data_IF_732366986454
#
_entry.id   IF_732366986454
#
_cell.length_a   1.000
_cell.length_b   1.000
_cell.length_c   1.000
_cell.angle_alpha   90.00
_cell.angle_beta   90.00
_cell.angle_gamma   90.00
#
_symmetry.space_group_name_H-M   'P 1'
#
loop_
_entity.id
_entity.type
_entity.pdbx_description
1 polymer ?
#
# COMPACT_ATOMS: atom_id res chain seq x y z
N UNK A 1 2.12 27.31 32.99
CA UNK A 1 2.08 26.45 32.23
C UNK A 1 1.47 26.41 30.62
N UNK A 2 1.10 27.30 30.64
CA UNK A 2 0.43 27.85 28.86
C UNK A 2 0.73 29.21 28.60
N UNK A 3 2.05 28.62 27.70
CA UNK A 3 2.56 29.88 27.17
C UNK A 3 2.44 29.08 25.49
N UNK A 4 1.70 30.37 25.08
CA UNK A 4 1.12 30.64 23.46
C UNK A 4 1.68 31.35 22.58
N UNK A 5 2.26 31.05 21.66
CA UNK A 5 2.82 32.05 20.66
C UNK A 5 1.96 32.79 19.28
N UNK A 6 1.66 33.99 20.46
CA UNK A 6 0.78 34.84 19.43
C UNK A 6 1.26 35.57 18.10
N UNK A 7 2.55 35.28 17.56
CA UNK A 7 2.93 35.39 16.20
C UNK A 7 2.99 34.09 15.46
N UNK A 8 2.67 32.89 15.96
CA UNK A 8 2.35 31.51 15.69
C UNK A 8 0.85 32.08 14.32
N UNK A 9 0.81 31.52 13.04
CA UNK A 9 -0.16 31.11 11.86
C UNK A 9 -0.95 30.11 12.90
N UNK A 10 -0.69 29.29 13.64
CA UNK A 10 -1.54 28.45 14.41
C UNK A 10 -2.91 28.75 14.80
N UNK A 11 -4.35 28.85 14.63
CA UNK A 11 -4.95 29.37 16.02
C UNK A 11 -5.21 28.80 16.97
N UNK A 12 -5.34 30.09 18.52
CA UNK A 12 -5.14 30.13 19.71
C UNK A 12 -5.78 28.63 19.89
N UNK A 13 -7.36 28.66 19.35
CA UNK A 13 -8.01 27.21 20.12
C UNK A 13 -6.91 25.79 20.12
N UNK A 14 -6.32 25.75 18.66
CA UNK A 14 -5.35 24.35 18.45
C UNK A 14 -4.08 24.86 19.46
N UNK A 15 -3.90 25.76 19.63
CA UNK A 15 -2.26 25.69 20.60
C UNK A 15 -2.74 25.34 21.73
N UNK A 16 -3.71 25.47 22.28
CA UNK A 16 -4.71 25.21 23.58
C UNK A 16 -5.16 24.01 23.29
N UNK A 17 -5.75 23.23 22.52
CA UNK A 17 -6.40 21.82 22.59
C UNK A 17 -4.66 20.83 22.63
N UNK A 18 -3.73 21.62 21.53
CA UNK A 18 -2.36 20.80 21.47
C UNK A 18 -1.42 20.43 22.93
N UNK A 19 -1.54 21.71 23.45
CA UNK A 19 -0.75 22.23 24.98
C UNK A 19 -1.29 21.59 26.00
N UNK A 20 -2.92 21.40 26.03
CA UNK A 20 -3.21 20.33 27.20
C UNK A 20 -3.20 18.92 26.74
N UNK A 21 -2.96 18.43 26.00
CA UNK A 21 -2.87 16.76 25.17
C UNK A 21 -1.59 16.89 25.59
N UNK A 22 -0.61 17.50 24.83
CA UNK A 22 0.76 17.30 25.18
C UNK A 22 1.17 17.27 27.02
N UNK A 23 0.68 18.04 27.90
CA UNK A 23 0.49 18.21 29.43
C UNK A 23 -0.42 17.22 29.70
N UNK A 24 -1.34 15.98 29.30
CA UNK A 24 -1.79 14.77 29.84
C UNK A 24 -0.74 13.21 29.02
N UNK A 25 -0.24 13.48 28.10
CA UNK A 25 0.90 12.80 26.89
C UNK A 25 2.08 12.57 27.81
N UNK A 26 2.34 13.60 28.48
CA UNK A 26 3.82 13.75 29.48
C UNK A 26 3.45 13.70 30.80
N UNK A 27 2.17 13.32 31.34
CA UNK A 27 2.12 13.05 32.60
C UNK A 27 2.00 13.92 33.68
N UNK A 28 2.37 15.54 33.10
CA UNK A 28 2.12 16.31 33.75
C UNK A 28 0.58 16.60 34.18
N UNK A 29 -0.66 16.60 33.56
CA UNK A 29 -1.75 16.30 34.09
C UNK A 29 -1.87 15.32 34.31
N UNK A 30 -2.36 14.86 35.65
CA UNK A 30 -2.58 13.45 35.73
C UNK A 30 -4.34 12.79 35.49
N UNK A 31 -5.14 11.44 35.38
CA UNK A 31 -6.11 11.41 35.48
C UNK A 31 -6.77 12.16 36.29
N UNK A 32 -7.86 12.51 36.52
CA UNK A 32 -8.90 13.12 37.39
C UNK A 32 -8.66 15.09 38.08
N UNK A 33 -7.37 15.29 37.40
CA UNK A 33 -6.65 16.54 37.47
C UNK A 33 -7.95 17.65 37.26
N UNK A 34 -8.53 18.47 37.97
CA UNK A 34 -9.31 19.61 37.48
C UNK A 34 -8.41 20.43 37.05
N UNK A 35 -9.22 21.06 35.77
CA UNK A 35 -8.86 21.73 34.65
C UNK A 35 -9.14 23.51 35.00
N UNK A 36 -7.91 24.30 34.99
CA UNK A 36 -9.00 25.88 35.26
C UNK A 36 -9.79 26.16 34.69
N UNK A 37 -11.06 27.14 35.12
CA UNK A 37 -12.58 27.40 34.88
C UNK A 37 -12.36 28.27 33.49
N UNK A 38 -12.88 28.12 32.41
CA UNK A 38 -13.30 28.83 31.04
C UNK A 38 -12.50 30.65 31.89
N UNK A 39 -13.07 30.94 32.84
CA UNK A 39 -12.82 32.80 32.94
C UNK A 39 -11.84 32.60 33.13
N UNK A 40 -10.99 31.69 34.38
CA UNK A 40 -9.50 31.31 34.94
C UNK A 40 -8.53 31.60 33.61
N UNK A 41 -9.08 30.49 32.84
CA UNK A 41 -7.94 30.08 31.43
C UNK A 41 -7.47 31.44 30.64
N UNK A 42 -8.97 31.86 30.02
CA UNK A 42 -8.95 33.08 29.66
C UNK A 42 -7.96 34.22 30.05
N UNK A 43 -8.87 34.56 31.72
CA UNK A 43 -7.62 35.71 31.76
C UNK A 43 -6.58 35.08 31.78
N UNK A 44 -5.60 33.46 32.09
CA UNK A 44 -4.43 33.53 32.42
C UNK A 44 -3.50 33.71 31.33
N UNK A 45 -4.60 33.80 29.98
CA UNK A 45 -3.90 33.55 28.28
C UNK A 45 -3.99 34.50 27.81
N UNK A 46 -4.83 35.88 28.69
CA UNK A 46 -5.02 36.91 27.93
C UNK A 46 -6.12 36.75 26.25
N UNK A 47 -6.98 35.52 26.39
CA UNK A 47 -7.75 35.06 25.50
C UNK A 47 -8.93 35.31 25.31
N UNK A 48 -10.07 35.26 24.30
CA UNK A 48 -11.81 35.48 24.89
C UNK A 48 -12.17 34.05 25.66
N UNK A 49 -13.25 34.09 26.53
CA UNK A 49 -13.85 33.31 26.85
C UNK A 49 -14.50 32.07 25.82
N UNK A 50 -14.67 33.05 24.70
CA UNK A 50 -15.23 31.76 23.57
C UNK A 50 -13.96 30.87 23.02
N UNK A 51 -12.98 31.31 22.69
CA UNK A 51 -11.71 30.46 22.38
C UNK A 51 -11.79 29.50 23.27
N UNK A 52 -11.49 29.76 24.79
CA UNK A 52 -11.37 28.66 25.94
C UNK A 52 -12.65 27.38 25.98
N UNK A 53 -13.80 28.47 25.28
CA UNK A 53 -15.01 27.04 25.41
C UNK A 53 -14.77 26.64 24.42
N UNK A 54 -14.15 26.79 22.71
CA UNK A 54 -13.93 26.11 21.81
C UNK A 54 -12.98 24.83 21.94
N UNK A 55 -11.62 25.38 22.62
CA UNK A 55 -11.09 24.53 22.58
C UNK A 55 -11.10 23.58 23.86
N UNK A 56 -11.72 24.09 25.06
CA UNK A 56 -12.54 22.93 25.75
C UNK A 56 -13.86 22.10 25.38
N UNK A 57 -14.50 22.14 24.69
CA UNK A 57 -15.09 21.49 23.77
C UNK A 57 -14.62 20.07 22.96
N UNK A 58 -13.74 20.96 22.20
CA UNK A 58 -12.96 20.12 21.52
C UNK A 58 -12.03 19.50 21.89
N UNK A 59 -11.62 19.43 23.36
CA UNK A 59 -10.99 18.23 23.95
C UNK A 59 -11.82 17.46 24.76
N UNK A 60 -12.97 18.04 24.87
CA UNK A 60 -14.03 16.71 25.73
C UNK A 60 -14.92 15.98 24.32
N UNK A 61 -14.70 16.38 23.38
CA UNK A 61 -14.92 15.30 21.86
C UNK A 61 -13.89 14.72 21.57
N UNK A 62 -12.42 15.15 21.99
CA UNK A 62 -11.34 14.39 21.67
C UNK A 62 -11.33 12.91 22.74
N UNK A 63 -11.90 13.70 23.82
CA UNK A 63 -12.05 12.51 25.09
C UNK A 63 -10.34 12.66 26.02
N UNK A 64 -9.93 13.98 25.57
CA UNK A 64 -9.23 14.69 26.53
C UNK A 64 -9.53 14.84 27.90
N UNK A 65 -10.60 15.33 28.01
CA UNK A 65 -11.29 15.97 29.40
C UNK A 65 -12.43 15.40 29.59
N UNK A 66 -13.43 16.06 30.10
CA UNK A 66 -14.50 15.64 30.55
C UNK A 66 -15.38 16.97 31.12
N UNK A 67 -16.64 17.08 30.96
CA UNK A 67 -17.21 17.89 31.46
C UNK A 67 -18.22 17.52 32.77
N UNK A 68 -18.38 18.31 34.63
CA UNK A 68 -18.56 17.11 35.55
C UNK A 68 -19.38 18.60 35.59
N UNK A 69 -21.08 18.54 35.18
CA UNK A 69 -21.64 19.59 35.75
C UNK A 69 -21.87 20.14 36.87
N UNK A 70 -21.55 21.44 37.29
CA UNK A 70 -21.64 22.20 38.34
C UNK A 70 -19.88 21.92 38.81
N UNK A 71 -18.82 20.99 38.64
CA UNK A 71 -17.65 20.97 38.96
C UNK A 71 -16.59 21.17 38.44
N UNK A 72 -17.27 21.62 36.82
CA UNK A 72 -15.86 22.07 35.75
C UNK A 72 -15.37 20.89 34.76
N UNK A 73 -14.36 20.99 34.51
CA UNK A 73 -13.58 20.27 33.67
C UNK A 73 -12.62 19.16 34.14
N UNK A 74 -12.35 18.27 34.12
CA UNK A 74 -11.63 17.21 34.13
C UNK A 74 -10.58 16.50 33.32
N UNK A 75 -9.32 16.00 33.51
CA UNK A 75 -8.77 15.39 32.96
C UNK A 75 -8.96 14.05 32.66
N UNK A 76 -9.86 13.00 31.66
CA UNK A 76 -10.05 12.11 31.12
C UNK A 76 -9.11 10.84 31.82
N UNK A 77 -10.11 10.19 33.12
CA UNK A 77 -9.13 8.54 33.19
C UNK A 77 -8.58 8.26 31.80
N UNK A 78 -7.67 8.18 31.45
CA UNK A 78 -7.10 7.43 30.38
C UNK A 78 -7.06 6.12 30.14
N UNK A 79 -8.70 5.72 29.34
CA UNK A 79 -8.70 4.85 29.39
C UNK A 79 -7.15 4.47 28.23
N UNK A 80 -6.67 3.47 28.63
CA UNK A 80 -5.26 2.87 27.83
C UNK A 80 -6.15 2.74 26.67
N UNK A 81 -6.18 3.10 25.75
CA UNK A 81 -6.46 2.27 24.23
C UNK A 81 -5.35 1.11 24.45
N UNK A 82 -6.36 -0.42 24.49
CA UNK A 82 -5.55 -1.15 24.80
C UNK A 82 -4.45 -1.18 24.05
N UNK A 83 -3.35 -2.26 24.62
CA UNK A 83 -2.34 -1.91 23.72
C UNK A 83 -2.24 -2.12 22.65
N UNK A 84 -2.14 -1.65 21.62
CA UNK A 84 -2.38 -2.46 20.11
C UNK A 84 -1.43 -3.91 20.31
N UNK A 85 -2.61 -4.13 20.24
CA UNK A 85 -2.75 -5.95 20.27
C UNK A 85 -0.70 -6.24 19.98
N UNK A 86 0.00 -6.89 20.74
CA UNK A 86 1.02 -7.10 20.56
C UNK A 86 0.89 -8.07 19.66
N UNK A 87 1.10 -7.98 18.63
CA UNK A 87 1.00 -9.15 17.96
C UNK A 87 1.36 -10.33 18.00
N UNK A 88 1.14 -11.24 19.06
CA UNK A 88 2.08 -12.32 19.71
C UNK A 88 2.43 -12.96 18.23
N UNK A 89 3.79 -13.42 17.93
CA UNK A 89 4.55 -14.29 17.17
C UNK A 89 3.10 -15.60 16.98
N UNK A 90 2.78 -15.41 15.78
CA UNK A 90 2.15 -16.93 15.91
C UNK A 90 2.84 -17.33 14.60
N UNK A 91 3.18 -18.91 14.98
CA UNK A 91 4.16 -19.40 13.92
C UNK A 91 3.44 -19.84 13.23
N UNK A 92 2.30 -19.20 12.39
CA UNK A 92 1.35 -19.56 11.41
C UNK A 92 2.05 -18.62 10.40
N UNK A 93 2.64 -18.96 8.77
CA UNK A 93 2.80 -18.48 7.92
C UNK A 93 2.42 -17.25 7.57
N UNK A 94 0.36 -17.52 7.33
CA UNK A 94 -0.36 -16.64 6.91
C UNK A 94 -0.34 -15.49 8.14
N UNK A 95 -0.72 -15.81 9.45
CA UNK A 95 -1.12 -14.77 10.28
C UNK A 95 0.61 -13.95 10.34
N UNK A 96 1.48 -14.20 9.92
CA UNK A 96 2.56 -13.10 9.48
C UNK A 96 2.53 -12.60 8.88
N UNK A 97 1.83 -12.95 7.42
CA UNK A 97 1.73 -12.30 6.44
C UNK A 97 0.68 -11.57 6.80
N UNK A 98 -0.75 -11.28 7.37
CA UNK A 98 -1.60 -10.67 8.09
C UNK A 98 -0.89 -9.65 8.89
N UNK A 99 -0.22 -9.68 9.71
CA UNK A 99 0.29 -9.41 10.56
C UNK A 99 1.25 -8.08 10.14
N UNK A 100 2.15 -8.80 9.11
CA UNK A 100 3.26 -7.79 8.24
C UNK A 100 2.32 -6.29 7.60
N UNK A 101 1.38 -7.10 6.98
CA UNK A 101 0.26 -6.10 6.35
C UNK A 101 -0.59 -5.30 7.26
N UNK A 102 -1.09 -5.32 8.52
CA UNK A 102 -1.13 -4.35 9.50
C UNK A 102 -0.38 -3.36 10.03
N UNK A 103 0.74 -3.81 10.34
CA UNK A 103 1.89 -3.02 11.06
C UNK A 103 2.42 -2.33 9.52
N UNK A 104 2.12 -2.49 8.28
CA UNK A 104 2.85 -1.79 7.45
C UNK A 104 1.57 -0.57 7.47
N UNK A 105 0.68 -0.83 7.80
CA UNK A 105 -0.40 0.52 8.02
C UNK A 105 -0.88 0.90 8.75
N UNK A 106 -0.31 0.90 10.22
CA UNK A 106 -0.07 1.56 11.40
C UNK A 106 0.39 2.78 11.23
N UNK A 107 1.50 2.91 9.86
CA UNK A 107 2.25 4.50 10.06
C UNK A 107 2.77 5.09 11.38
N UNK A 108 3.45 4.13 11.98
CA UNK A 108 4.50 4.72 13.12
C UNK A 108 5.21 5.62 12.82
N UNK A 109 5.35 6.86 13.01
CA UNK A 109 6.52 7.61 13.26
C UNK A 109 8.16 7.40 13.60
N UNK A 110 7.63 6.51 14.79
CA UNK A 110 8.63 5.91 15.48
C UNK A 110 9.67 4.71 14.74
N UNK A 111 9.09 4.00 13.59
CA UNK A 111 9.21 2.61 12.95
C UNK A 111 10.32 3.36 11.66
N UNK A 112 11.23 2.57 11.79
CA UNK A 112 11.92 2.24 10.24
C UNK A 112 11.18 0.92 9.69
N UNK A 113 10.25 1.77 8.33
CA UNK A 113 9.59 0.73 7.65
C UNK A 113 10.47 0.01 6.81
N UNK A 114 11.59 -0.26 7.37
CA UNK A 114 12.44 -0.93 5.56
C UNK A 114 11.36 -1.93 5.18
N UNK A 115 10.46 -3.03 5.65
CA UNK A 115 10.15 -3.89 4.95
C UNK A 115 8.66 -3.40 4.69
N UNK A 116 8.22 -1.99 4.32
CA UNK A 116 7.21 -1.72 4.19
C UNK A 116 7.14 -1.59 2.70
N UNK A 117 5.40 -1.93 1.96
CA UNK A 117 5.20 -1.36 0.31
C UNK A 117 4.67 -0.43 0.35
N UNK A 118 4.92 0.71 0.68
CA UNK A 118 4.45 1.99 0.43
C UNK A 118 5.44 3.15 0.71
N UNK A 119 5.19 4.28 -0.48
CA UNK A 119 5.59 5.31 -0.44
C UNK A 119 5.85 6.33 0.97
N UNK A 120 7.02 7.34 1.26
CA UNK A 120 6.72 8.17 2.23
C UNK A 120 5.30 8.90 2.02
N UNK A 121 5.17 9.04 3.05
CA UNK A 121 3.81 10.02 3.01
C UNK A 121 4.18 11.31 2.54
N UNK A 122 5.18 11.88 2.91
CA UNK A 122 5.50 13.37 2.23
C UNK A 122 5.31 13.32 0.86
N UNK A 123 5.57 12.27 0.02
CA UNK A 123 5.68 12.31 -1.18
C UNK A 123 4.39 12.23 -1.70
N UNK A 124 3.56 11.25 -1.26
CA UNK A 124 2.01 11.39 -1.24
C UNK A 124 1.33 12.55 -1.08
N UNK A 125 1.82 13.29 0.07
CA UNK A 125 0.96 14.85 0.21
C UNK A 125 1.26 16.15 -1.05
N UNK A 126 2.78 16.18 -1.70
CA UNK A 126 2.95 16.61 -2.50
C UNK A 126 1.97 16.87 -3.68
N UNK A 127 1.87 15.65 -4.02
CA UNK A 127 0.28 15.36 -5.44
C UNK A 127 -0.76 15.56 -4.58
N UNK A 128 -1.21 15.55 -3.45
CA UNK A 128 -2.53 15.53 -2.81
C UNK A 128 -2.75 16.92 -2.11
N UNK A 129 -2.37 18.11 -2.49
CA UNK A 129 -2.23 19.15 -1.88
C UNK A 129 -3.32 19.31 -2.09
N UNK A 130 -3.98 20.49 -0.66
CA UNK A 130 -5.24 21.04 -0.61
C UNK A 130 -5.98 21.71 -1.75
N UNK A 131 -5.42 22.27 -2.62
CA UNK A 131 -6.18 22.79 -4.31
C UNK A 131 -6.95 21.48 -4.87
N UNK A 132 -6.52 19.94 -4.50
CA UNK A 132 -7.37 19.49 -5.29
C UNK A 132 -8.57 19.13 -4.78
N UNK A 133 -8.91 18.95 -3.30
CA UNK A 133 -9.77 19.34 -2.82
C UNK A 133 -10.96 20.14 -2.91
N UNK A 134 -10.61 21.31 -3.11
CA UNK A 134 -11.08 22.42 -3.37
C UNK A 134 -11.89 22.44 -4.73
N UNK A 135 -10.54 21.98 -5.62
CA UNK A 135 -11.55 21.98 -7.32
C UNK A 135 -12.57 20.92 -7.23
N UNK A 136 -12.42 19.41 -6.33
CA UNK A 136 -13.48 18.84 -6.54
C UNK A 136 -14.95 19.44 -5.84
N UNK A 137 -14.66 20.09 -4.85
CA UNK A 137 -15.84 20.19 -4.23
C UNK A 137 -16.31 21.90 -4.94
N UNK A 138 -15.84 22.62 -6.02
CA UNK A 138 -16.23 23.46 -7.09
C UNK A 138 -16.44 23.28 -8.09
N UNK A 139 -16.05 21.48 -8.17
CA UNK A 139 -16.54 21.03 -9.74
C UNK A 139 -17.84 20.78 -9.99
N UNK A 140 -18.37 20.84 -10.96
CA UNK A 140 -19.63 21.05 -11.52
C UNK A 140 -19.72 19.46 -12.42
N UNK A 141 -18.64 18.92 -12.75
CA UNK A 141 -18.18 17.64 -13.55
C UNK A 141 -18.66 16.74 -12.59
N UNK A 142 -17.82 16.57 -11.34
CA UNK A 142 -18.28 15.18 -10.33
C UNK A 142 -19.31 16.11 -9.33
N UNK A 143 -20.34 14.97 -9.14
CA UNK A 143 -21.02 15.46 -7.77
C UNK A 143 -20.50 14.56 -6.45
N UNK A 144 -19.50 14.95 -6.18
CA UNK A 144 -19.24 13.60 -5.24
C UNK A 144 -19.39 12.99 -4.01
N UNK A 145 -20.46 13.41 -3.79
CA UNK A 145 -22.24 13.29 -2.54
C UNK A 145 -23.06 12.09 -3.01
N UNK A 146 -22.78 12.18 -4.59
CA UNK A 146 -24.00 11.56 -5.22
C UNK A 146 -23.08 9.69 -5.27
N UNK A 147 -24.16 8.81 -5.25
CA UNK A 147 -23.86 7.58 -5.92
C UNK A 147 -23.17 7.28 -6.68
N UNK A 148 -21.69 6.51 -7.01
CA UNK A 148 -20.80 6.43 -8.08
C UNK A 148 -21.28 5.59 -8.85
N UNK A 149 -21.70 5.37 -10.35
CA UNK A 149 -22.14 4.63 -11.00
C UNK A 149 -20.76 3.09 -10.51
N UNK A 150 -22.23 1.89 -10.54
CA UNK A 150 -21.02 0.22 -10.00
C UNK A 150 -20.00 0.44 -10.90
N UNK A 151 -19.89 0.92 -12.60
CA UNK A 151 -18.77 0.44 -12.65
C UNK A 151 -17.63 1.54 -13.03
N UNK A 152 -18.06 2.60 -11.94
CA UNK A 152 -17.11 3.47 -11.68
C UNK A 152 -17.55 5.01 -12.55
N UNK A 153 -16.47 6.19 -11.83
CA UNK A 153 -16.79 7.16 -12.58
C UNK A 153 -16.78 7.30 -14.06
N UNK A 154 -17.28 8.33 -14.69
CA UNK A 154 -16.97 7.76 -16.56
C UNK A 154 -15.70 8.52 -17.05
N UNK A 155 -15.43 9.44 -16.34
CA UNK A 155 -14.77 10.66 -16.71
C UNK A 155 -13.11 10.23 -15.82
N UNK A 156 -13.08 8.99 -15.07
CA UNK A 156 -12.01 8.30 -14.46
C UNK A 156 -11.66 7.16 -15.56
N UNK A 157 -12.93 6.69 -16.04
CA UNK A 157 -13.19 5.54 -16.54
C UNK A 157 -12.26 6.09 -18.31
N UNK A 158 -12.54 7.39 -18.91
CA UNK A 158 -12.13 7.86 -19.70
C UNK A 158 -10.70 8.00 -19.78
N UNK A 159 -10.30 8.52 -18.46
CA UNK A 159 -8.49 9.02 -18.27
C UNK A 159 -8.07 7.96 -18.18
N UNK A 160 -8.23 6.45 -17.33
CA UNK A 160 -7.49 5.41 -17.52
C UNK A 160 -7.73 4.72 -18.89
N UNK A 161 -9.02 4.74 -19.03
CA UNK A 161 -8.38 4.36 -21.33
C UNK A 161 -7.54 4.74 -21.75
N UNK A 162 -7.33 6.21 -21.62
CA UNK A 162 -6.62 7.07 -22.50
C UNK A 162 -5.14 6.59 -21.96
N UNK A 163 -4.78 6.09 -20.71
CA UNK A 163 -3.75 5.99 -20.14
C UNK A 163 -3.21 4.93 -20.88
N UNK A 164 -4.02 3.77 -20.73
CA UNK A 164 -4.05 2.32 -21.00
C UNK A 164 -3.90 2.43 -22.88
N UNK A 165 -4.25 2.92 -23.43
CA UNK A 165 -3.63 3.12 -25.19
C UNK A 165 -2.24 3.86 -25.22
N UNK A 166 -1.69 4.84 -24.49
CA UNK A 166 -0.23 5.14 -23.99
C UNK A 166 0.50 3.80 -23.48
N UNK A 167 0.01 2.99 -22.72
CA UNK A 167 0.75 1.76 -23.15
C UNK A 167 0.15 0.98 -23.95
N UNK A 168 -0.06 1.09 -25.13
CA UNK A 168 -0.30 -0.01 -26.23
C UNK A 168 -1.33 -0.46 -25.65
N UNK A 169 -2.38 -0.65 -24.92
CA UNK A 169 -3.64 -1.79 -24.33
C UNK A 169 -4.64 -0.95 -25.21
N UNK A 170 -4.89 -1.89 -25.82
CA UNK A 170 -6.37 -1.47 -26.89
C UNK A 170 -7.83 -1.23 -25.72
N UNK A 171 -7.78 -0.44 -25.01
CA UNK A 171 -8.99 -0.80 -24.12
C UNK A 171 -9.91 0.88 -23.90
N UNK A 172 -11.16 0.45 -24.57
CA UNK A 172 -12.01 2.52 -23.94
C UNK A 172 -12.58 1.93 -22.64
N UNK A 173 -13.28 3.24 -22.51
CA UNK A 173 -14.07 3.26 -21.00
C UNK A 173 -14.76 2.38 -20.11
N UNK A 174 -15.66 1.62 -21.29
CA UNK A 174 -16.56 0.37 -21.65
C UNK A 174 -15.56 -1.11 -21.07
N UNK A 175 -14.44 -1.18 -21.25
CA UNK A 175 -13.35 -1.97 -20.96
C UNK A 175 -13.08 -2.22 -19.52
N UNK A 176 -13.25 -0.76 -18.48
CA UNK A 176 -13.01 -0.59 -17.72
C UNK A 176 -13.17 -0.69 -16.70
N UNK A 177 -13.75 -1.43 -14.92
CA UNK A 177 -14.32 -1.45 -13.71
C UNK A 177 -13.64 -0.90 -12.47
N UNK A 178 -13.91 0.47 -11.58
CA UNK A 178 -13.40 0.61 -11.00
C UNK A 178 -13.37 -0.09 -9.57
N UNK A 179 -12.02 -0.15 -8.57
CA UNK A 179 -11.86 -1.09 -7.52
C UNK A 179 -11.56 -0.47 -6.59
N UNK A 180 -12.00 -0.52 -5.33
CA UNK A 180 -11.48 -0.77 -3.77
C UNK A 180 -9.88 -0.69 -4.07
N UNK A 181 -8.85 -0.71 -5.01
CA UNK A 181 -7.61 -0.84 -5.06
C UNK A 181 -7.52 -2.17 -5.78
N UNK A 182 -6.47 -2.61 -5.99
CA UNK A 182 -5.95 -3.85 -6.70
C UNK A 182 -6.25 -5.33 -5.84
N UNK A 183 -6.47 -5.09 -4.35
CA UNK A 183 -6.64 -6.58 -3.54
C UNK A 183 -8.21 -6.74 -3.64
N UNK A 184 -9.23 -5.54 -3.79
CA UNK A 184 -10.56 -5.89 -3.89
C UNK A 184 -10.82 -5.98 -5.80
N UNK A 185 -9.62 -5.88 -6.57
CA UNK A 185 -9.84 -6.57 -7.99
C UNK A 185 -9.54 -7.77 -8.30
N UNK A 186 -8.30 -8.11 -7.16
CA UNK A 186 -8.12 -9.81 -7.12
C UNK A 186 -8.91 -10.60 -6.26
N UNK A 187 -9.79 -10.27 -5.37
CA UNK A 187 -10.57 -10.55 -4.68
C UNK A 187 -12.17 -11.35 -5.68
N UNK A 188 -12.43 -10.05 -6.22
CA UNK A 188 -13.32 -10.24 -7.66
C UNK A 188 -13.48 -11.01 -8.57
N UNK A 189 -11.46 -11.08 -9.16
CA UNK A 189 -11.68 -11.73 -10.36
C UNK A 189 -11.52 -13.59 -9.95
N UNK A 190 -10.70 -13.30 -8.47
CA UNK A 190 -11.03 -14.60 -7.80
C UNK A 190 -12.59 -15.25 -7.94
N UNK A 191 -13.51 -14.51 -7.60
CA UNK A 191 -14.75 -15.45 -7.25
C UNK A 191 -15.38 -15.55 -8.67
N UNK A 192 -15.26 -14.65 -9.77
CA UNK A 192 -15.58 -15.06 -11.33
C UNK A 192 -14.81 -16.28 -11.88
N UNK A 193 -13.64 -16.49 -11.51
CA UNK A 193 -12.61 -17.39 -12.47
C UNK A 193 -12.38 -18.84 -12.17
N UNK A 194 -12.55 -18.55 -10.51
CA UNK A 194 -12.52 -19.86 -9.66
C UNK A 194 -13.40 -20.18 -9.05
N UNK A 195 -12.94 -21.57 -8.91
CA UNK A 195 -13.93 -22.76 -7.82
C UNK A 195 -12.99 -23.80 -6.73
N UNK A 196 -13.87 -23.46 -5.78
CA UNK A 196 -12.81 -24.49 -4.69
C UNK A 196 -12.40 -25.46 -4.76
N UNK A 197 -10.63 -25.82 -5.04
CA UNK A 197 -9.70 -27.24 -5.50
C UNK A 197 -9.12 -26.71 -6.65
N UNK A 198 -9.00 -25.64 -7.55
CA UNK A 198 -8.60 -24.86 -8.64
C UNK A 198 -7.82 -25.05 -8.35
N UNK A 199 -6.31 -25.16 -9.45
CA UNK A 199 -5.19 -24.92 -9.73
C UNK A 199 -5.22 -23.38 -10.16
N UNK A 200 -4.63 -22.33 -9.26
CA UNK A 200 -3.93 -21.17 -9.75
C UNK A 200 -2.36 -21.34 -9.60
N UNK A 201 -1.74 -21.13 -10.60
CA UNK A 201 -0.23 -19.88 -11.02
C UNK A 201 0.10 -19.53 -10.30
N UNK A 202 0.81 -19.38 -9.47
CA UNK A 202 1.47 -17.80 -9.06
C UNK A 202 2.95 -17.95 -9.16
N UNK A 203 3.62 -16.93 -8.39
CA UNK A 203 5.26 -16.40 -8.86
C UNK A 203 5.76 -17.01 -7.84
N UNK A 204 7.04 -17.59 -7.20
CA UNK A 204 7.54 -17.60 -6.38
C UNK A 204 8.66 -17.51 -6.66
N UNK A 205 9.46 -16.22 -5.96
CA UNK A 205 8.64 -15.32 -4.97
C UNK A 205 7.97 -14.48 -5.97
N UNK A 206 6.98 -14.16 -5.03
CA UNK A 206 5.56 -13.22 -5.20
C UNK A 206 4.69 -12.69 -3.78
N UNK A 207 3.68 -12.19 -4.48
CA UNK A 207 2.83 -10.93 -3.84
C UNK A 207 2.28 -11.55 -2.57
N UNK A 208 2.82 -11.68 -1.28
CA UNK A 208 2.26 -12.81 0.08
C UNK A 208 0.81 -12.33 0.14
N UNK A 209 0.25 -10.79 0.26
CA UNK A 209 -1.26 -10.81 0.34
C UNK A 209 -2.15 -11.36 -0.57
N UNK A 210 -2.07 -11.52 -1.73
CA UNK A 210 -2.53 -12.58 -3.23
C UNK A 210 -2.76 -13.88 -3.00
N UNK A 211 -1.47 -14.32 -2.26
CA UNK A 211 -1.53 -15.66 -1.59
C UNK A 211 -2.58 -15.89 -0.73
N UNK A 212 -2.54 -15.48 0.84
CA UNK A 212 -3.69 -15.03 1.48
C UNK A 212 -5.00 -14.98 0.65
N UNK A 213 -5.40 -14.07 0.62
CA UNK A 213 -6.18 -14.26 -0.47
C UNK A 213 -6.87 -15.41 -1.47
N UNK A 214 -6.18 -15.69 -1.87
CA UNK A 214 -6.14 -17.03 -2.88
C UNK A 214 -6.68 -18.04 -2.17
N UNK A 215 -5.75 -18.52 -0.69
CA UNK A 215 -6.26 -20.01 0.27
C UNK A 215 -7.34 -19.22 0.74
N UNK A 216 -7.86 -18.01 0.68
CA UNK A 216 -9.20 -17.90 1.48
C UNK A 216 -10.54 -18.33 -0.08
N UNK A 217 -10.04 -18.50 -1.05
CA UNK A 217 -10.57 -19.24 -2.36
C UNK A 217 -11.00 -20.49 -2.11
N UNK A 218 -9.90 -21.13 -1.24
CA UNK A 218 -9.65 -22.52 -1.28
C UNK A 218 -9.39 -23.20 -2.31
N UNK A 219 -8.75 -22.42 -3.16
CA UNK A 219 -7.88 -22.88 -4.43
C UNK A 219 -6.51 -23.25 -3.94
N UNK A 220 -5.96 -24.45 -4.93
CA UNK A 220 -4.78 -24.65 -4.88
C UNK A 220 -3.30 -24.22 -5.66
N UNK A 221 -2.73 -23.79 -4.85
CA UNK A 221 -1.57 -22.41 -5.21
C UNK A 221 -0.33 -23.03 -5.77
N UNK A 222 -0.31 -22.78 -6.98
CA UNK A 222 0.66 -24.17 -7.38
C UNK A 222 2.16 -23.13 -8.27
N UNK A 223 3.28 -23.01 -7.47
CA UNK A 223 4.35 -22.21 -7.53
C UNK A 223 5.11 -21.96 -8.58
N UNK A 224 5.40 -20.73 -9.17
CA UNK A 224 6.30 -21.05 -10.49
C UNK A 224 7.31 -20.53 -10.29
N UNK A 225 8.83 -21.50 -10.49
CA UNK A 225 9.80 -19.68 -10.42
C UNK A 225 10.29 -19.09 -11.07
N UNK A 226 10.20 -17.53 -9.88
CA UNK A 226 10.54 -16.63 -11.16
C UNK A 226 12.02 -16.01 -11.33
N UNK A 227 12.64 -16.06 -11.82
CA UNK A 227 13.82 -15.60 -12.72
C UNK A 227 13.73 -14.13 -12.64
N UNK A 228 15.46 -13.17 -13.28
CA UNK A 228 15.47 -12.22 -13.41
C UNK A 228 14.41 -11.39 -14.59
N UNK A 229 14.53 -12.24 -15.23
CA UNK A 229 13.48 -12.41 -16.41
C UNK A 229 12.39 -12.67 -16.83
N UNK A 230 11.67 -12.86 -15.44
CA UNK A 230 10.31 -13.20 -15.34
C UNK A 230 9.91 -14.78 -14.92
N UNK A 231 8.75 -15.43 -14.84
CA UNK A 231 8.53 -16.39 -14.44
C UNK A 231 9.59 -17.79 -15.50
N UNK A 232 9.87 -18.80 -14.47
CA UNK A 232 10.62 -19.89 -15.06
C UNK A 232 9.04 -20.11 -16.26
N UNK A 233 9.98 -20.57 -18.01
CA UNK A 233 9.23 -20.75 -18.82
C UNK A 233 8.58 -22.57 -18.84
N UNK A 234 9.70 -22.73 -18.65
CA UNK A 234 9.80 -24.23 -18.94
C UNK A 234 8.94 -24.99 -17.27
N UNK A 235 9.25 -24.54 -16.40
CA UNK A 235 8.58 -24.93 -15.11
C UNK A 235 6.96 -24.59 -15.36
N UNK A 236 6.77 -23.01 -15.84
CA UNK A 236 5.40 -22.74 -16.53
C UNK A 236 4.41 -23.84 -17.13
N UNK A 237 5.20 -24.26 -18.20
CA UNK A 237 4.53 -25.09 -19.18
C UNK A 237 4.32 -26.18 -18.38
N UNK A 238 5.52 -26.81 -17.84
CA UNK A 238 5.40 -28.03 -17.21
C UNK A 238 4.12 -28.07 -16.24
N UNK A 239 3.88 -27.56 -15.21
CA UNK A 239 2.91 -26.72 -14.27
C UNK A 239 1.37 -26.70 -15.08
N UNK A 240 1.19 -25.97 -16.24
CA UNK A 240 -0.09 -25.99 -17.25
C UNK A 240 -0.28 -27.56 -17.69
N UNK A 241 0.22 -28.31 -17.94
CA UNK A 241 0.27 -29.86 -18.51
C UNK A 241 -0.22 -30.91 -17.16
N UNK A 242 0.94 -30.41 -15.81
CA UNK A 242 0.35 -31.25 -15.05
C UNK A 242 -0.71 -30.69 -14.06
N UNK A 243 -1.15 -29.83 -14.04
CA UNK A 243 -2.32 -29.32 -13.55
C UNK A 243 -3.62 -28.74 -13.76
N UNK A 244 -3.70 -28.32 -15.29
CA UNK A 244 -5.03 -27.83 -15.83
C UNK A 244 -5.28 -26.36 -14.97
N UNK A 245 -4.20 -25.65 -14.90
CA UNK A 245 -4.68 -24.25 -13.94
C UNK A 245 -5.62 -23.34 -14.48
N UNK A 246 -6.60 -22.74 -13.73
CA UNK A 246 -7.57 -21.89 -14.26
C UNK A 246 -7.43 -20.67 -14.37
N UNK A 247 -5.88 -20.26 -13.91
CA UNK A 247 -5.56 -18.69 -13.97
C UNK A 247 -3.85 -18.74 -13.34
N UNK A 248 -3.61 -17.38 -14.17
CA UNK A 248 -2.05 -17.33 -13.59
C UNK A 248 -2.03 -15.97 -13.08
N UNK A 249 -1.73 -15.96 -11.56
CA UNK A 249 -2.08 -14.30 -11.56
C UNK A 249 -0.31 -13.90 -11.36
N UNK A 250 0.29 -12.70 -11.91
CA UNK A 250 1.62 -12.43 -12.39
C UNK A 250 1.89 -11.05 -12.18
N UNK A 251 3.60 -10.71 -11.90
CA UNK A 251 3.83 -9.27 -12.08
C UNK A 251 4.74 -9.14 -13.00
N UNK A 252 4.11 -8.27 -13.95
CA UNK A 252 5.29 -8.55 -15.37
C UNK A 252 6.06 -7.27 -14.96
N UNK A 253 5.87 -5.97 -14.25
CA UNK A 253 6.99 -4.29 -14.28
C UNK A 253 7.04 -4.55 -12.58
N UNK A 254 8.36 -4.73 -12.53
CA UNK A 254 8.44 -4.06 -11.22
C UNK A 254 8.16 -5.26 -9.98
N UNK A 255 8.28 -6.19 -9.94
CA UNK A 255 7.75 -6.96 -9.21
C UNK A 255 8.05 -7.01 -8.23
N UNK A 256 7.14 -7.40 -6.94
CA UNK A 256 7.09 -7.19 -5.78
C UNK A 256 7.56 -8.84 -5.64
N UNK A 257 8.77 -9.37 -4.60
CA UNK A 257 9.70 -8.54 -4.19
C UNK A 257 11.30 -8.40 -4.83
N UNK A 258 10.83 -8.83 -5.93
CA UNK A 258 12.25 -8.73 -6.51
C UNK A 258 12.60 -7.39 -7.17
N UNK A 259 11.92 -7.02 -7.75
CA UNK A 259 12.25 -5.59 -8.46
C UNK A 259 12.50 -5.69 -9.94
N UNK A 260 12.34 -7.04 -10.41
CA UNK A 260 12.74 -7.64 -11.49
C UNK A 260 11.27 -6.92 -12.49
N UNK A 261 11.64 -7.57 -14.29
CA UNK A 261 10.83 -7.25 -15.15
C UNK A 261 10.45 -8.28 -16.02
N UNK A 262 9.63 -8.48 -16.58
CA UNK A 262 9.74 -9.38 -16.88
C UNK A 262 10.03 -9.22 -18.47
N UNK A 263 11.41 -10.34 -19.44
CA UNK A 263 11.81 -9.67 -20.71
C UNK A 263 10.38 -9.41 -21.39
N UNK A 264 10.33 -9.11 -23.02
CA UNK A 264 9.77 -9.27 -24.03
C UNK A 264 9.05 -10.48 -24.50
N UNK A 265 10.08 -10.99 -24.53
CA UNK A 265 10.14 -12.26 -25.03
C UNK A 265 9.51 -13.38 -24.12
N UNK A 266 9.35 -13.47 -22.80
CA UNK A 266 8.65 -14.40 -21.91
C UNK A 266 7.41 -13.91 -21.64
N UNK A 267 7.23 -12.73 -22.08
CA UNK A 267 5.76 -12.35 -22.15
C UNK A 267 4.91 -12.67 -23.12
N UNK A 268 5.76 -12.78 -24.14
CA UNK A 268 5.35 -13.30 -25.60
C UNK A 268 4.77 -15.00 -25.27
N UNK A 269 5.61 -15.35 -24.73
CA UNK A 269 5.82 -16.63 -24.55
C UNK A 269 4.10 -17.10 -23.35
N UNK A 270 4.07 -16.30 -22.50
CA UNK A 270 3.00 -16.45 -21.31
C UNK A 270 2.17 -16.45 -21.76
N UNK A 271 1.80 -15.37 -22.90
CA UNK A 271 0.68 -15.21 -23.57
C UNK A 271 0.18 -16.65 -24.36
N UNK A 272 1.08 -17.15 -24.91
CA UNK A 272 0.87 -18.13 -26.00
C UNK A 272 0.90 -19.74 -25.52
N UNK A 273 1.40 -19.58 -24.23
CA UNK A 273 1.00 -20.85 -23.37
C UNK A 273 -0.93 -20.38 -22.66
N UNK A 274 -1.10 -19.20 -22.52
CA UNK A 274 -2.59 -18.95 -21.92
C UNK A 274 -3.28 -19.39 -22.96
N UNK A 275 -3.19 -19.17 -23.68
CA UNK A 275 -3.96 -19.11 -25.65
C UNK A 275 -4.10 -20.85 -25.50
N UNK A 276 -2.63 -21.56 -25.05
CA UNK A 276 -2.52 -22.79 -25.83
C UNK A 276 -3.24 -24.51 -24.60
N UNK A 277 -3.30 -23.15 -23.65
CA UNK A 277 -3.63 -24.24 -21.99
C UNK A 277 -5.48 -23.66 -22.07
N UNK A 278 -5.55 -22.78 -22.31
CA UNK A 278 -6.95 -22.34 -22.07
C UNK A 278 -7.11 -21.42 -20.72
N UNK A 279 -6.32 -21.03 -19.82
CA UNK A 279 -5.94 -20.11 -18.82
C UNK A 279 -6.39 -18.74 -18.43
N UNK A 280 -6.97 -18.16 -18.07
CA UNK A 280 -6.50 -16.65 -17.74
C UNK A 280 -5.75 -15.94 -17.01
N UNK A 281 -4.85 -14.72 -17.98
CA UNK A 281 -3.58 -14.38 -16.97
C UNK A 281 -4.31 -12.60 -15.94
N UNK A 282 -3.85 -13.00 -14.61
CA UNK A 282 -4.49 -11.50 -14.35
C UNK A 282 -3.24 -10.75 -14.43
N UNK A 283 -2.38 -10.06 -14.83
CA UNK A 283 -1.44 -9.12 -14.94
C UNK A 283 -1.43 -8.31 -13.60
N UNK A 284 -0.90 -7.97 -12.58
CA UNK A 284 -0.98 -7.21 -11.68
C UNK A 284 0.23 -5.74 -12.09
N UNK A 285 -0.02 -4.53 -12.28
CA UNK A 285 0.67 -3.75 -13.17
C UNK A 285 1.02 -2.40 -11.85
N UNK A 286 -0.11 -2.58 -10.34
CA UNK A 286 0.15 -1.93 -9.55
C UNK A 286 1.72 -0.41 -9.79
N UNK A 287 2.83 -1.48 -9.92
CA UNK A 287 4.20 -0.81 -10.16
C UNK A 287 4.46 -0.08 -11.83
N UNK A 288 3.51 -0.41 -12.44
CA UNK A 288 4.00 -0.27 -13.87
C UNK A 288 4.23 1.60 -14.33
N UNK A 289 3.76 2.51 -13.31
CA UNK A 289 3.70 3.67 -13.83
C UNK A 289 5.36 4.21 -13.29
N UNK A 290 5.79 3.38 -12.22
CA UNK A 290 7.42 3.95 -12.02
C UNK A 290 8.49 2.78 -12.60
N UNK A 291 8.07 2.43 -13.47
CA UNK A 291 8.81 1.60 -14.53
C UNK A 291 9.67 2.64 -15.91
N UNK A 292 11.00 2.39 -15.78
CA UNK A 292 11.54 3.74 -16.42
C UNK A 292 12.16 2.86 -17.98
N UNK A 293 11.78 2.98 -19.40
CA UNK A 293 12.01 2.55 -20.41
C UNK A 293 10.88 1.61 -21.01
N UNK A 294 10.65 1.25 -22.23
CA UNK A 294 9.91 0.68 -22.87
C UNK A 294 9.82 -0.37 -22.47
N UNK A 295 8.66 -0.39 -21.68
CA UNK A 295 7.71 -1.78 -21.03
C UNK A 295 7.34 -2.50 -22.05
N UNK A 296 7.21 -3.97 -22.01
CA UNK A 296 5.90 -4.67 -22.86
C UNK A 296 4.72 -4.93 -21.39
N UNK A 297 4.04 -5.51 -21.64
CA UNK A 297 2.55 -5.77 -20.84
C UNK A 297 2.13 -7.10 -21.61
N UNK A 298 1.19 -7.90 -20.39
CA UNK A 298 1.08 -9.49 -21.06
C UNK A 298 -0.38 -8.71 -21.84
N UNK A 299 -1.20 -7.51 -21.18
CA UNK A 299 -2.11 -6.81 -21.90
C UNK A 299 -2.40 -6.33 -23.36
N UNK A 300 -1.48 -5.84 -23.46
CA UNK A 300 -0.81 -5.42 -24.66
C UNK A 300 -0.78 -6.42 -25.72
N UNK A 301 -0.19 -7.46 -25.82
CA UNK A 301 -0.02 -8.40 -26.72
C UNK A 301 -1.19 -9.66 -26.77
N UNK A 302 -1.94 -9.35 -25.85
CA UNK A 302 -3.05 -10.69 -26.02
C UNK A 302 -4.30 -9.36 -26.16
N UNK A 303 -4.59 -8.17 -26.18
CA UNK A 303 -5.81 -7.56 -26.05
C UNK A 303 -6.85 -7.60 -25.70
N UNK A 304 -6.69 -7.87 -24.52
CA UNK A 304 -7.25 -8.25 -23.33
C UNK A 304 -8.56 -9.61 -23.84
N UNK A 305 -7.90 -10.96 -24.71
CA UNK A 305 -8.92 -11.78 -24.88
C UNK A 305 -8.35 -12.86 -23.80
N UNK A 306 -7.35 -12.97 -23.00
CA UNK A 306 -6.86 -13.85 -22.05
C UNK A 306 -6.54 -13.27 -20.58
N UNK A 307 -5.84 -12.30 -21.29
CA UNK A 307 -5.43 -11.29 -20.28
C UNK A 307 -6.38 -10.39 -19.42
N UNK A 308 -6.27 -10.24 -17.84
CA UNK A 308 -7.26 -9.04 -17.54
C UNK A 308 -6.09 -8.54 -16.50
N UNK A 309 -6.39 -7.10 -16.93
CA UNK A 309 -5.28 -5.99 -16.33
C UNK A 309 -5.40 -5.26 -15.60
N UNK A 310 -4.83 -5.91 -14.32
CA UNK A 310 -4.79 -4.70 -13.12
C UNK A 310 -4.46 -3.73 -12.31
N UNK A 311 -4.89 -2.21 -12.47
CA UNK A 311 -3.91 -0.96 -12.42
C UNK A 311 -4.35 -0.86 -10.76
N UNK A 312 -3.55 0.51 -10.07
CA UNK A 312 -3.94 1.09 -8.58
C UNK A 312 -2.97 2.56 -8.93
N UNK A 313 -3.90 2.98 -8.21
CA UNK A 313 -3.18 4.58 -8.15
C UNK A 313 -2.67 4.72 -6.77
N UNK A 314 -2.96 3.61 -5.52
CA UNK A 314 -2.75 3.55 -4.21
C UNK A 314 -1.22 3.84 -4.15
N UNK A 315 0.18 3.25 -5.08
CA UNK A 315 1.23 3.45 -4.86
C UNK A 315 1.52 4.70 -5.16
N UNK A 316 1.04 5.31 -6.17
CA UNK A 316 1.87 6.36 -6.82
C UNK A 316 1.04 8.32 -6.17
N UNK A 317 -0.83 7.93 -5.76
CA UNK A 317 -1.11 9.04 -5.33
C UNK A 317 -1.86 8.73 -3.54
N UNK A 318 -1.80 7.95 -3.21
CA UNK A 318 -1.97 7.42 -1.92
C UNK A 318 -3.09 6.20 -1.65
N UNK A 319 -2.31 5.39 -0.36
CA UNK A 319 -3.06 4.43 -0.29
C UNK A 319 -4.30 4.03 0.65
N UNK A 320 -4.39 5.47 1.16
CA UNK A 320 -5.52 5.50 2.26
C UNK A 320 -6.76 5.94 0.94
N UNK A 321 -6.41 6.70 -0.70
CA UNK A 321 -7.55 6.61 -1.31
C UNK A 321 -8.42 5.52 -1.90
N UNK A 322 -7.73 4.28 -2.03
CA UNK A 322 -8.23 3.06 -2.36
C UNK A 322 -9.15 2.63 -3.62
N UNK A 323 -8.20 3.75 -4.47
CA UNK A 323 -8.72 3.29 -5.96
C UNK A 323 -7.68 2.82 -7.08
N UNK A 324 -8.85 1.49 -7.70
CA UNK A 324 -7.64 0.75 -8.24
C UNK A 324 -8.71 0.40 -9.67
N UNK A 325 -8.17 -0.17 -10.62
CA UNK A 325 -9.14 -0.60 -11.62
C UNK A 325 -9.09 -2.05 -12.52
N UNK A 326 -9.84 -2.65 -13.04
CA UNK A 326 -9.59 -3.68 -13.67
C UNK A 326 -9.81 -3.48 -15.43
N UNK A 327 -9.21 -3.59 -16.37
CA UNK A 327 -9.60 -3.79 -17.77
C UNK A 327 -9.77 -5.25 -18.35
N UNK A 328 -10.35 -5.83 -18.70
CA UNK A 328 -11.02 -6.70 -19.06
C UNK A 328 -11.87 -6.65 -20.58
N UNK A 329 -12.46 -7.72 -21.15
CA UNK A 329 -13.47 -8.31 -22.33
C UNK A 329 -14.55 -7.25 -21.58
N UNK A 330 -15.59 -7.50 -22.51
CA UNK A 330 -16.71 -6.93 -21.87
C UNK A 330 -17.98 -7.67 -21.32
N UNK A 331 -17.50 -9.09 -21.74
CA UNK A 331 -18.57 -10.47 -20.75
C UNK A 331 -18.12 -10.24 -19.71
N UNK A 332 -16.50 -10.74 -18.98
CA UNK A 332 -15.95 -10.37 -17.81
C UNK A 332 -16.05 -9.10 -17.07
N UNK A 333 -16.50 -8.36 -17.78
CA UNK A 333 -16.65 -6.81 -17.18
C UNK A 333 -18.39 -6.60 -16.62
N UNK A 334 -18.94 -7.04 -17.33
CA UNK A 334 -20.36 -6.97 -16.78
C UNK A 334 -20.22 -8.11 -15.07
N UNK A 335 -19.66 -8.97 -15.65
CA UNK A 335 -19.69 -9.81 -14.53
C UNK A 335 -19.00 -9.36 -13.07
N UNK A 336 -17.91 -8.49 -13.36
CA UNK A 336 -17.23 -7.78 -12.51
C UNK A 336 -17.49 -6.72 -11.85
N UNK A 337 -18.78 -6.16 -12.40
CA UNK A 337 -19.84 -5.22 -12.29
C UNK A 337 -21.12 -5.74 -11.19
N UNK A 338 -21.82 -7.24 -11.64
CA UNK A 338 -22.44 -7.87 -10.81
C UNK A 338 -22.16 -7.79 -9.61
N UNK A 339 -21.01 -8.49 -9.31
CA UNK A 339 -20.02 -9.37 -8.08
C UNK A 339 -19.44 -7.97 -7.27
N UNK A 340 -19.05 -6.80 -8.05
CA UNK A 340 -18.98 -5.71 -7.44
C UNK A 340 -20.13 -4.69 -6.47
N UNK A 341 -21.03 -5.11 -7.25
CA UNK A 341 -22.29 -4.52 -6.87
C UNK A 341 -22.96 -5.48 -5.42
N UNK A 342 -22.83 -6.55 -5.95
CA UNK A 342 -23.41 -7.73 -4.45
C UNK A 342 -22.49 -7.62 -3.19
N UNK A 343 -20.86 -6.85 -3.59
CA UNK A 343 -20.09 -6.61 -2.58
C UNK A 343 -20.25 -5.54 -2.10
N UNK A 344 -20.23 -4.49 -2.77
CA UNK A 344 -20.14 -3.20 -2.00
C UNK A 344 -21.20 -1.85 -2.98
N UNK A 345 -21.65 -2.32 -3.44
CA UNK A 345 -22.83 -1.64 -4.25
C UNK A 345 -22.19 -0.97 -5.36
N UNK A 346 -21.03 -0.16 -4.98
CA UNK A 346 -20.64 0.90 -6.27
C UNK A 346 -18.67 1.52 -5.42
N UNK A 347 -18.18 2.24 -6.02
CA UNK A 347 -17.16 2.52 -5.47
C UNK A 347 -17.72 4.18 -4.48
N UNK A 348 -16.26 4.76 -4.50
CA UNK A 348 -16.94 6.26 -3.75
C UNK A 348 -16.63 7.10 -4.75
N UNK A 349 -17.75 8.26 -5.28
CA UNK A 349 -17.46 9.32 -6.21
C UNK A 349 -16.44 10.22 -5.75
N UNK A 350 -16.25 10.14 -4.59
CA UNK A 350 -15.45 11.52 -3.80
C UNK A 350 -14.06 10.84 -4.10
N UNK A 351 -13.35 9.82 -4.27
CA UNK A 351 -12.49 9.25 -3.78
C UNK A 351 -11.85 9.13 -5.44
N UNK A 352 -12.74 8.30 -6.40
CA UNK A 352 -12.63 8.42 -7.80
C UNK A 352 -12.48 9.70 -8.55
N UNK A 353 -13.23 10.82 -7.99
CA UNK A 353 -13.17 12.61 -8.18
C UNK A 353 -11.97 12.81 -8.01
N UNK A 354 -11.13 12.25 -6.79
CA UNK A 354 -9.96 13.20 -6.50
C UNK A 354 -9.06 12.57 -7.10
N UNK A 355 -8.76 11.48 -7.92
CA UNK A 355 -7.82 10.83 -8.54
C UNK A 355 -8.23 11.28 -10.06
N UNK A 356 -9.13 11.47 -10.43
CA UNK A 356 -9.67 12.45 -11.56
C UNK A 356 -8.93 13.27 -11.70
N UNK A 357 -8.98 14.33 -10.89
CA UNK A 357 -8.43 15.95 -10.96
C UNK A 357 -7.14 15.71 -10.54
N UNK A 358 -6.22 15.12 -9.84
CA UNK A 358 -4.73 14.42 -9.85
C UNK A 358 -4.58 14.00 -11.28
N UNK A 359 -5.39 13.38 -11.94
CA UNK A 359 -4.69 12.82 -13.11
C UNK A 359 -4.77 13.76 -14.64
N UNK A 360 -5.83 14.64 -14.17
CA UNK A 360 -5.97 16.12 -14.99
C UNK A 360 -4.81 16.93 -14.89
N UNK A 361 -4.43 17.13 -16.25
CA UNK A 361 -3.93 18.45 -16.12
C UNK A 361 -1.92 18.05 -16.08
N UNK A 362 -1.99 17.47 -16.01
CA UNK A 362 -0.21 17.18 -16.20
C UNK A 362 0.89 16.75 -14.88
N UNK A 363 -0.36 17.02 -13.68
CA UNK A 363 0.51 17.06 -12.46
C UNK A 363 0.60 15.45 -12.24
N UNK A 364 0.29 14.76 -12.57
CA UNK A 364 0.11 13.11 -12.29
C UNK A 364 1.59 12.81 -12.45
N UNK A 365 1.97 13.17 -14.46
CA UNK A 365 3.03 12.86 -14.91
C UNK A 365 3.76 13.28 -14.28
N UNK A 366 4.23 15.19 -13.94
CA UNK A 366 5.13 15.48 -12.96
C UNK A 366 5.46 14.53 -11.93
N UNK A 367 4.98 13.91 -10.92
CA UNK A 367 5.01 13.50 -9.31
C UNK A 367 5.62 11.81 -10.07
N UNK A 368 4.98 11.42 -11.12
CA UNK A 368 6.11 10.24 -11.19
C UNK A 368 7.43 10.61 -11.94
N UNK A 369 7.57 11.62 -12.76
CA UNK A 369 8.77 11.65 -13.50
C UNK A 369 9.74 11.50 -12.17
N UNK A 370 9.44 12.63 -11.22
CA UNK A 370 10.26 13.14 -9.67
C UNK A 370 10.12 11.80 -8.87
N UNK A 371 9.38 11.12 -9.27
CA UNK A 371 9.21 9.23 -7.78
C UNK A 371 9.86 8.83 -8.57
N UNK A 372 10.19 8.25 -9.59
CA UNK A 372 11.04 7.34 -10.26
C UNK A 372 12.09 8.15 -10.14
N UNK A 373 12.78 9.48 -10.55
CA UNK A 373 13.95 10.00 -10.27
C UNK A 373 14.30 9.77 -8.90
N UNK A 374 13.79 10.04 -7.47
CA UNK A 374 14.10 9.80 -6.09
C UNK A 374 14.31 7.75 -6.26
N UNK A 375 13.41 7.58 -6.67
CA UNK A 375 13.68 5.67 -6.43
C UNK A 375 14.96 5.82 -7.23
N UNK A 376 15.25 5.94 -8.06
CA UNK A 376 16.64 5.59 -8.65
C UNK A 376 18.29 6.01 -7.86
N UNK A 377 17.77 7.36 -7.42
CA UNK A 377 19.10 7.51 -6.28
C UNK A 377 18.71 6.70 -4.86
N UNK A 378 17.84 6.58 -4.54
CA UNK A 378 17.25 5.94 -3.05
C UNK A 378 18.38 4.76 -3.51
N UNK A 379 17.69 3.86 -4.02
CA UNK A 379 17.81 2.46 -4.72
C UNK A 379 19.48 2.06 -4.41
N UNK A 380 20.35 2.97 -5.15
CA UNK A 380 21.60 3.03 -5.03
C UNK A 380 22.39 2.72 -3.61
N UNK A 381 21.67 4.29 -3.40
CA UNK A 381 21.97 4.61 -1.61
C UNK A 381 22.12 3.16 -0.76
N UNK A 382 20.60 3.19 -0.89
CA UNK A 382 20.17 2.11 -0.20
C UNK A 382 21.27 0.30 -0.29
N UNK A 383 20.97 0.17 -1.72
CA UNK A 383 22.06 -1.20 -2.02
C UNK A 383 23.18 -1.10 -0.98
N UNK A 384 23.90 -0.22 -1.80
CA UNK A 384 25.20 0.08 -1.19
C UNK A 384 25.50 0.23 0.83
N UNK A 385 24.57 0.80 1.26
CA UNK A 385 24.83 0.51 2.33
C UNK A 385 24.12 -0.74 3.24
N UNK A 386 23.04 -1.61 2.69
CA UNK A 386 23.15 -2.41 3.09
C UNK A 386 23.87 -3.86 2.71
N UNK A 387 24.77 -3.48 1.67
CA UNK A 387 25.59 -4.56 1.40
C UNK A 387 26.79 -4.21 2.67
N UNK A 388 27.31 -2.56 2.81
CA UNK A 388 28.27 -2.75 3.81
C UNK A 388 28.08 -2.94 4.84
N UNK A 389 26.52 -3.75 5.42
CA UNK A 389 26.01 -4.37 6.59
C UNK A 389 26.06 -5.87 6.43
N UNK A 390 26.45 -6.63 5.40
CA UNK A 390 26.61 -7.81 5.03
C UNK A 390 25.64 -8.55 4.03
N UNK A 391 24.67 -7.66 3.64
CA UNK A 391 23.30 -8.12 2.54
C UNK A 391 24.23 -8.58 1.53
N UNK A 392 23.71 -9.56 1.15
CA UNK A 392 23.82 -9.85 -0.81
C UNK A 392 23.09 -9.45 -1.49
N UNK A 393 23.12 -9.05 -2.44
CA UNK A 393 22.51 -9.28 -3.30
C UNK A 393 22.74 -9.60 -5.21
N UNK A 394 22.08 -10.53 -5.47
CA UNK A 394 22.10 -10.64 -7.17
C UNK A 394 22.53 -9.50 -7.98
N UNK A 395 22.91 -10.03 -8.86
CA UNK A 395 23.52 -9.02 -9.72
C UNK A 395 22.76 -7.87 -10.39
N UNK A 396 22.99 -6.43 -10.60
CA UNK A 396 22.37 -5.63 -10.52
C UNK A 396 20.69 -5.39 -11.65
N UNK A 397 19.91 -6.36 -11.49
CA UNK A 397 18.82 -6.47 -11.90
C UNK A 397 18.07 -5.95 -11.08
N UNK A 398 16.91 -4.72 -11.47
CA UNK A 398 15.77 -4.50 -11.10
C UNK A 398 15.83 -3.23 -10.49
N UNK A 399 14.40 -2.36 -10.75
CA UNK A 399 14.22 -0.52 -10.84
C UNK A 399 12.92 -0.90 -9.84
N UNK A 400 12.54 0.93 -9.44
CA UNK A 400 11.40 0.89 -8.33
C UNK A 400 11.74 0.72 -7.03
N UNK A 401 10.86 0.28 -6.50
CA UNK A 401 11.11 0.59 -4.71
C UNK A 401 11.53 -0.48 -3.69
N UNK A 402 11.87 -1.61 -4.55
CA UNK A 402 12.18 -2.59 -3.69
C UNK A 402 13.63 -3.65 -4.08
N UNK A 403 14.09 -3.86 -2.91
CA UNK A 403 15.30 -4.48 -3.50
C UNK A 403 15.18 -5.98 -2.45
N UNK A 404 15.45 -7.16 -3.58
CA UNK A 404 15.56 -8.23 -2.68
C UNK A 404 16.88 -9.25 -2.05
N UNK A 405 16.88 -8.89 -0.99
CA UNK A 405 18.42 -9.33 -0.35
C UNK A 405 18.58 -10.50 0.30
N UNK A 406 19.59 -11.28 0.20
CA UNK A 406 20.05 -12.45 1.23
C UNK A 406 20.68 -12.35 2.25
N UNK A 407 20.58 -12.93 3.18
CA UNK A 407 21.12 -12.81 4.49
C UNK A 407 21.82 -13.87 4.51
N UNK A 408 23.25 -13.86 4.79
CA UNK A 408 24.16 -14.86 5.33
C UNK A 408 23.77 -16.17 5.70
N UNK A 409 23.93 -17.14 5.73
CA UNK A 409 23.47 -18.56 6.03
C UNK A 409 23.56 -18.65 7.54
N UNK A 410 25.00 -17.91 8.02
CA UNK A 410 25.29 -18.07 9.23
C UNK A 410 23.99 -17.62 10.43
N UNK A 411 23.36 -16.31 10.21
CA UNK A 411 22.25 -15.77 10.50
C UNK A 411 20.84 -16.06 10.24
N UNK A 412 19.44 -16.60 11.43
CA UNK A 412 18.96 -16.82 10.99
C UNK A 412 17.97 -15.30 11.24
N UNK A 413 17.09 -15.25 9.89
CA UNK A 413 16.51 -14.77 9.71
C UNK A 413 15.36 -14.39 10.48
N UNK A 414 14.38 -15.43 11.29
CA UNK A 414 13.81 -14.93 12.18
C UNK A 414 13.72 -14.56 13.34
N UNK A 415 14.98 -15.10 13.96
CA UNK A 415 15.66 -14.35 15.04
C UNK A 415 15.99 -12.79 14.94
N UNK A 416 16.46 -12.59 13.45
CA UNK A 416 17.24 -11.06 12.87
C UNK A 416 15.82 -10.20 12.92
N UNK A 417 14.53 -10.62 12.27
CA UNK A 417 13.49 -9.98 12.07
C UNK A 417 12.61 -9.79 13.72
N UNK A 418 12.54 -10.84 14.61
CA UNK A 418 12.52 -10.63 15.83
C UNK A 418 13.22 -9.19 16.56
N UNK A 419 14.44 -9.36 17.00
CA UNK A 419 15.10 -8.79 17.10
C UNK A 419 15.10 -7.29 17.07
N UNK A 420 14.50 -7.09 15.15
CA UNK A 420 14.44 -6.13 14.56
C UNK A 420 13.45 -5.01 15.05
N UNK A 421 12.10 -6.18 15.48
CA UNK A 421 10.55 -5.24 16.18
C UNK A 421 11.49 -4.86 17.22
N UNK A 422 12.12 -5.28 18.29
CA UNK A 422 12.66 -4.71 19.43
C UNK A 422 13.41 -3.30 18.95
N UNK A 423 14.42 -3.09 17.98
CA UNK A 423 14.50 -1.76 17.96
C UNK A 423 13.94 -0.86 17.26
N UNK A 424 12.52 -0.99 16.81
CA UNK A 424 11.53 0.04 16.15
C UNK A 424 11.90 -0.63 14.92
N UNK A 425 12.08 -1.70 14.58
CA UNK A 425 12.56 -1.83 12.42
C UNK A 425 11.88 -2.83 12.24
N UNK A 426 11.64 -2.19 10.88
CA UNK A 426 9.90 -3.39 10.45
C UNK A 426 10.74 -3.90 9.32
N UNK A 427 11.04 -5.55 9.34
CA UNK A 427 11.88 -6.15 8.07
C UNK A 427 10.45 -6.77 7.33
N UNK A 428 10.90 -7.54 6.07
CA UNK A 428 9.60 -8.37 5.59
C UNK A 428 10.73 -9.63 5.30
N UNK A 429 10.11 -10.43 6.09
CA UNK A 429 11.11 -11.89 5.72
C UNK A 429 11.03 -12.70 4.06
N UNK A 430 11.12 -13.09 3.89
CA UNK A 430 11.25 -13.78 2.56
C UNK A 430 10.54 -14.83 2.36
N UNK A 431 10.17 -15.92 3.49
CA UNK A 431 9.13 -16.86 3.60
C UNK A 431 7.98 -16.51 3.39
N UNK A 432 7.59 -15.33 3.43
CA UNK A 432 6.05 -14.50 3.19
C UNK A 432 5.67 -14.58 1.66
N UNK A 433 6.83 -14.51 0.87
CA UNK A 433 6.36 -14.27 -0.63
C UNK A 433 6.86 -15.58 -1.06
N UNK A 434 7.26 -16.58 -0.43
CA UNK A 434 6.57 -17.78 -0.89
C UNK A 434 5.93 -19.07 -0.82
N UNK A 435 4.75 -18.99 -1.57
CA UNK A 435 3.50 -19.93 -0.70
C UNK A 435 4.56 -21.29 -0.65
N UNK A 436 5.73 -21.29 -0.68
CA UNK A 436 6.25 -22.98 0.13
C UNK A 436 7.31 -22.74 0.86
N UNK A 437 7.64 -21.52 1.22
CA UNK A 437 8.70 -20.78 1.81
C UNK A 437 9.83 -21.12 1.54
N UNK A 438 9.92 -20.95 0.19
CA UNK A 438 11.54 -21.24 -0.22
C UNK A 438 12.43 -20.46 0.00
N UNK A 439 12.36 -19.29 0.26
CA UNK A 439 12.86 -18.04 0.13
C UNK A 439 12.99 -17.46 1.76
N UNK A 440 13.94 -18.35 2.66
CA UNK A 440 14.18 -18.32 3.98
C UNK A 440 15.20 -17.89 4.37
N UNK A 441 16.01 -17.62 3.46
CA UNK A 441 17.56 -16.63 3.64
C UNK A 441 17.25 -15.32 3.08
N UNK A 442 16.30 -14.68 2.72
CA UNK A 442 15.86 -13.74 2.23
C UNK A 442 15.15 -12.73 2.94
N UNK A 443 15.12 -10.77 2.25
CA UNK A 443 14.45 -9.84 3.06
C UNK A 443 14.12 -9.45 1.90
N UNK A 444 13.03 -8.57 1.70
CA UNK A 444 12.51 -7.24 1.34
C UNK A 444 12.76 -6.03 2.04
N UNK A 445 13.52 -5.09 1.06
CA UNK A 445 13.71 -3.71 1.87
C UNK A 445 13.25 -2.84 0.41
N UNK A 446 12.70 -1.72 1.46
CA UNK A 446 12.20 -1.03 0.38
C UNK A 446 13.01 0.27 0.66
N UNK A 447 13.74 0.68 -0.67
CA UNK A 447 14.47 1.31 -0.49
C UNK A 447 14.30 2.82 -0.01
N UNK A 448 13.06 3.15 0.02
CA UNK A 448 12.73 4.72 0.57
C UNK A 448 12.98 5.06 2.36
N UNK A 449 13.08 3.27 2.59
CA UNK A 449 13.58 3.32 4.14
C UNK A 449 15.16 3.22 4.58
N UNK A 450 15.77 1.96 3.55
CA UNK A 450 16.64 1.43 3.77
C UNK A 450 18.12 2.03 3.65
N UNK A 451 18.19 2.97 3.87
CA UNK A 451 19.05 3.67 4.25
C UNK A 451 19.37 4.82 5.18
N UNK A 452 18.48 4.12 6.32
CA UNK A 452 18.66 4.88 7.79
C UNK A 452 19.78 4.06 8.60
N UNK A 453 20.57 5.16 9.52
CA UNK A 453 21.66 4.92 10.36
C UNK A 453 20.87 3.88 10.92
N UNK A 454 19.95 3.66 11.82
CA UNK A 454 19.69 2.45 12.76
C UNK A 454 19.65 1.24 11.83
N UNK A 455 19.07 1.17 11.04
CA UNK A 455 18.85 -0.22 10.22
C UNK A 455 20.45 -0.85 9.91
N UNK A 456 20.95 0.23 9.58
CA UNK A 456 22.40 -0.45 9.06
C UNK A 456 23.45 -0.84 9.98
N UNK A 457 23.18 -0.27 11.13
CA UNK A 457 23.22 -0.40 12.31
C UNK A 457 23.08 -1.33 13.19
N UNK A 458 22.09 -2.02 13.31
CA UNK A 458 21.56 -2.94 13.27
C UNK A 458 21.86 -4.26 12.74
N UNK A 459 21.63 -4.31 11.57
CA UNK A 459 21.65 -5.24 10.51
C UNK A 459 23.72 -5.01 10.73
N UNK A 460 24.28 -4.62 10.61
CA UNK A 460 25.70 -4.55 10.77
C UNK A 460 26.35 -5.66 12.23
N UNK A 461 25.45 -5.16 13.21
CA UNK A 461 26.04 -5.63 14.43
C UNK A 461 25.24 -7.49 14.49
N UNK A 462 24.19 -7.39 13.79
CA UNK A 462 23.82 -8.90 14.02
C UNK A 462 23.97 -9.87 13.32
N UNK A 463 24.54 -9.30 12.12
CA UNK A 463 25.44 -10.32 11.20
C UNK A 463 26.70 -10.54 11.05
N UNK A 464 27.30 -9.43 12.20
CA UNK A 464 28.64 -9.90 12.41
C UNK A 464 29.07 -10.56 14.29
N UNK A 465 27.87 -10.66 14.52
CA UNK A 465 27.45 -11.68 15.76
C UNK A 465 27.33 -13.44 15.56
N UNK A 466 26.31 -13.75 14.40
CA UNK A 466 26.27 -14.65 13.90
C UNK A 466 27.72 -15.48 12.89
#
# INVERSE_FOLDING_TARGET
MFELARDSNVPLVDQICERVTQLVRHGQLSAGTRLPSIRKLARQLGASPFTVVDAYDRLVARGVIESRAGRGFFVTPRRLSAPFVAIEALDDPGADALALARLCMANSADVVAAGSGFLPENWVLEISGSGVLARLARGRRSQPWLPCPPQGLPELREQIATRLVQHGIAAGAANIVTTYGASQAFDLLARILLAPGDAVLVEDPGYFVLFEQLRAHHVRLIPVPRGADGPDLASLEAACRAHRPRALFMQTLLHNPTGSSADPAHCHRIVSLAEQYGFAVVEDDVYGDLYQGPAVRLAQIDGLRHVIYVGSFSKLIGPALRVGFIAADAALVSQVIERKVLSVLSGSALLEGFVSEVLDGGRYKRHVEQTRARLARMRRDARLALESAGIEFEAAHGEGMFLWGRVPEAAPVDQLVRRAREHSILLARGALFSPVENCVQWLRFNVTHSNSPPLIEFLRDSLRAA
#
